data_IF_185686366441
#
_entry.id   IF_185686366441
#
_cell.length_a   1.000
_cell.length_b   1.000
_cell.length_c   1.000
_cell.angle_alpha   90.00
_cell.angle_beta   90.00
_cell.angle_gamma   90.00
#
_symmetry.space_group_name_H-M   'P 1'
#
loop_
_entity.id
_entity.type
_entity.pdbx_description
1 polymer ?
#
# COMPACT_ATOMS: atom_id res chain seq x y z
N UNK A 1 -11.15 14.42 -18.84
CA UNK A 1 -10.40 13.19 -18.64
C UNK A 1 -9.18 12.98 -17.89
N UNK A 2 -9.55 12.54 -16.78
CA UNK A 2 -8.26 11.70 -15.54
C UNK A 2 -7.60 10.74 -15.87
N UNK A 3 -6.04 11.45 -16.30
CA UNK A 3 -4.83 10.42 -16.49
C UNK A 3 -4.93 9.45 -15.51
N UNK A 4 -4.83 8.25 -15.93
CA UNK A 4 -4.24 7.09 -15.09
C UNK A 4 -2.18 7.40 -15.09
N UNK A 5 -2.24 7.37 -13.90
CA UNK A 5 -0.76 6.78 -13.59
C UNK A 5 -0.83 5.73 -12.91
N UNK A 6 0.19 5.04 -13.30
CA UNK A 6 0.81 3.63 -12.49
C UNK A 6 1.80 3.79 -11.86
N UNK A 7 1.94 3.12 -11.20
CA UNK A 7 2.65 3.09 -10.13
C UNK A 7 3.28 1.33 -10.31
N UNK A 8 4.83 1.35 -10.39
CA UNK A 8 5.12 -0.59 -9.98
C UNK A 8 5.63 -0.72 -8.48
N UNK A 9 4.87 -1.38 -7.95
CA UNK A 9 5.45 -2.03 -6.66
C UNK A 9 6.41 -2.79 -6.85
N UNK A 10 7.13 -2.55 -5.90
CA UNK A 10 8.53 -3.24 -5.62
C UNK A 10 8.86 -4.47 -5.88
N UNK A 11 7.57 -5.75 -5.20
CA UNK A 11 7.83 -6.71 -5.63
C UNK A 11 7.21 -7.45 -6.63
N UNK A 12 6.48 -6.54 -7.60
CA UNK A 12 6.52 -6.53 -8.82
C UNK A 12 7.64 -7.10 -10.10
N UNK A 13 8.85 -6.73 -9.37
CA UNK A 13 9.83 -6.45 -10.04
C UNK A 13 10.90 -7.47 -9.25
N UNK A 14 10.81 -8.21 -7.97
CA UNK A 14 11.60 -9.41 -7.77
C UNK A 14 11.20 -10.54 -8.13
N UNK A 15 12.69 -11.79 -8.50
CA UNK A 15 12.52 -12.91 -8.87
C UNK A 15 12.00 -12.75 -10.45
N UNK A 16 12.08 -12.23 -10.93
CA UNK A 16 11.57 -12.01 -12.42
C UNK A 16 12.94 -12.59 -13.62
N UNK A 17 14.02 -12.20 -13.21
CA UNK A 17 15.37 -12.61 -13.97
C UNK A 17 15.62 -14.27 -14.05
N UNK A 18 15.49 -14.78 -15.11
CA UNK A 18 15.80 -15.89 -15.50
C UNK A 18 16.85 -16.38 -15.08
N UNK A 19 18.04 -15.77 -14.37
CA UNK A 19 19.10 -16.15 -13.52
C UNK A 19 19.37 -16.71 -12.64
N UNK A 20 18.10 -15.96 -12.03
CA UNK A 20 17.88 -15.69 -10.60
C UNK A 20 18.40 -14.54 -9.88
N UNK A 21 19.04 -13.54 -10.57
CA UNK A 21 19.78 -12.53 -9.94
C UNK A 21 18.75 -11.41 -10.09
N UNK A 22 18.72 -10.31 -8.78
CA UNK A 22 17.48 -8.95 -8.60
C UNK A 22 18.40 -8.49 -10.01
N UNK A 23 17.64 -7.14 -10.02
CA UNK A 23 17.36 -6.27 -11.38
C UNK A 23 18.00 -5.13 -10.33
N UNK A 24 19.64 -4.69 -10.33
CA UNK A 24 20.11 -3.36 -9.71
C UNK A 24 18.88 -2.53 -9.94
N UNK A 25 18.64 -1.74 -8.73
CA UNK A 25 17.90 -0.53 -8.33
C UNK A 25 17.79 0.71 -9.78
N UNK A 26 19.42 0.70 -10.24
CA UNK A 26 19.74 1.58 -11.34
C UNK A 26 18.44 1.64 -12.65
N UNK A 27 18.80 -0.18 -12.81
CA UNK A 27 18.09 -0.79 -14.20
C UNK A 27 16.55 -0.76 -13.93
N UNK A 28 16.32 -1.12 -12.88
CA UNK A 28 14.61 -0.76 -12.46
C UNK A 28 14.35 0.09 -12.81
N UNK A 29 15.28 1.44 -11.97
CA UNK A 29 14.23 2.53 -12.86
C UNK A 29 13.92 2.95 -13.94
N UNK A 30 15.67 2.61 -15.27
CA UNK A 30 15.39 3.03 -16.22
C UNK A 30 14.40 2.23 -16.78
N UNK A 31 13.90 0.84 -16.33
CA UNK A 31 12.87 -0.05 -17.04
C UNK A 31 11.87 0.43 -16.72
N UNK A 32 11.26 1.24 -15.76
CA UNK A 32 10.28 1.80 -14.98
C UNK A 32 10.05 2.95 -16.33
N UNK A 33 10.99 3.74 -16.46
CA UNK A 33 10.58 5.06 -17.42
C UNK A 33 10.33 4.67 -18.83
N UNK A 34 10.59 3.95 -19.48
CA UNK A 34 11.26 3.26 -20.54
C UNK A 34 9.75 2.92 -21.33
N UNK A 35 8.94 1.93 -20.15
CA UNK A 35 7.41 1.16 -20.23
C UNK A 35 6.85 2.76 -19.79
N UNK A 36 6.85 3.80 -19.36
CA UNK A 36 5.99 5.46 -19.41
C UNK A 36 4.98 4.58 -18.04
N UNK A 37 6.01 3.86 -17.08
CA UNK A 37 5.02 4.22 -15.25
C UNK A 37 5.58 5.98 -14.90
N UNK A 38 4.77 6.17 -13.93
CA UNK A 38 4.36 7.31 -13.54
C UNK A 38 5.55 7.30 -12.47
N UNK A 39 5.81 6.09 -12.07
CA UNK A 39 6.76 6.27 -10.81
C UNK A 39 7.26 4.34 -10.32
N UNK A 40 7.09 4.60 -8.80
CA UNK A 40 7.74 3.70 -7.84
C UNK A 40 6.61 3.33 -6.67
N UNK A 41 6.45 2.09 -6.16
CA UNK A 41 6.23 2.32 -4.43
C UNK A 41 7.14 1.65 -4.22
N UNK A 42 7.71 2.57 -2.87
CA UNK A 42 8.84 2.51 -2.01
C UNK A 42 8.51 1.69 -0.27
N UNK A 43 9.43 1.24 0.20
CA UNK A 43 8.98 0.58 1.21
C UNK A 43 9.81 1.53 2.83
N UNK A 44 8.65 1.84 3.51
CA UNK A 44 9.30 2.86 4.76
C UNK A 44 10.37 2.11 5.61
N UNK A 45 10.01 0.81 6.02
CA UNK A 45 10.96 -0.30 6.38
C UNK A 45 12.56 -0.49 5.91
N UNK A 46 12.37 0.11 4.51
CA UNK A 46 13.87 -0.82 3.68
C UNK A 46 14.96 0.72 3.48
N UNK A 47 14.96 1.54 4.83
CA UNK A 47 15.77 2.80 4.82
C UNK A 47 16.42 3.43 3.69
N UNK A 48 17.25 3.12 3.60
CA UNK A 48 18.30 2.89 2.60
C UNK A 48 18.60 3.07 1.19
N UNK A 49 17.68 1.79 0.93
CA UNK A 49 17.14 0.76 -0.12
C UNK A 49 16.08 2.36 -1.18
N UNK A 50 15.23 2.73 0.06
CA UNK A 50 14.17 3.46 -0.62
C UNK A 50 14.76 4.88 -0.39
N UNK A 51 16.24 5.31 -0.25
CA UNK A 51 16.86 6.42 -0.84
C UNK A 51 17.49 6.74 -1.75
N UNK A 52 17.97 5.66 -2.08
CA UNK A 52 18.52 5.34 -3.13
C UNK A 52 17.31 5.24 -4.43
N UNK A 53 16.92 4.34 -4.08
CA UNK A 53 15.91 4.22 -5.15
C UNK A 53 14.94 5.61 -5.39
N UNK A 54 14.70 6.45 -4.36
CA UNK A 54 14.28 7.71 -4.66
C UNK A 54 14.89 8.99 -5.40
N UNK A 55 16.55 8.82 -5.47
CA UNK A 55 17.40 9.75 -6.11
C UNK A 55 17.15 9.27 -7.36
N UNK A 56 17.22 7.69 -7.60
CA UNK A 56 17.44 7.61 -8.74
C UNK A 56 16.17 7.70 -9.50
N UNK A 57 14.75 7.93 -9.29
CA UNK A 57 13.44 8.35 -9.50
C UNK A 57 13.70 9.71 -9.93
N UNK A 58 14.02 10.54 -9.26
CA UNK A 58 13.96 11.84 -9.45
C UNK A 58 14.59 12.51 -10.07
N UNK A 59 15.59 12.11 -10.42
CA UNK A 59 16.90 12.46 -11.56
C UNK A 59 16.15 11.92 -13.10
N UNK A 60 15.19 10.83 -12.92
CA UNK A 60 14.40 9.88 -14.30
C UNK A 60 13.45 10.80 -14.38
N UNK A 61 13.18 11.92 -13.30
CA UNK A 61 11.76 12.49 -13.57
C UNK A 61 10.21 11.58 -13.35
N UNK A 62 10.57 10.35 -12.44
CA UNK A 62 9.73 9.84 -11.88
C UNK A 62 9.25 10.07 -10.39
N UNK A 63 8.06 9.95 -10.26
CA UNK A 63 8.19 9.57 -8.96
C UNK A 63 7.59 8.42 -7.96
N UNK A 64 7.66 8.92 -6.51
CA UNK A 64 7.31 7.83 -5.43
C UNK A 64 6.03 7.71 -4.75
N UNK A 65 5.38 6.49 -4.73
CA UNK A 65 4.49 6.15 -3.33
C UNK A 65 5.42 5.91 -1.40
N UNK A 66 4.82 5.55 -1.01
CA UNK A 66 5.38 4.95 0.00
C UNK A 66 4.24 3.55 0.51
N UNK A 67 4.88 2.45 0.64
CA UNK A 67 4.02 1.75 1.43
C UNK A 67 4.74 1.33 3.00
N UNK A 68 3.65 1.09 3.70
CA UNK A 68 4.19 0.74 5.33
C UNK A 68 3.21 -0.26 6.01
N UNK A 69 3.98 -0.91 7.08
CA UNK A 69 3.82 -2.49 7.67
C UNK A 69 3.98 -1.73 9.03
N UNK A 70 2.83 -1.06 9.45
CA UNK A 70 2.70 -0.38 11.05
C UNK A 70 2.46 -1.87 11.88
N UNK A 71 3.07 -1.98 13.27
CA UNK A 71 2.46 -2.95 13.93
C UNK A 71 2.12 -2.69 15.34
N UNK A 72 2.15 -1.05 15.02
CA UNK A 72 1.60 -0.34 16.56
C UNK A 72 0.70 0.77 16.19
N UNK A 73 0.36 1.47 16.96
CA UNK A 73 -0.11 2.81 16.24
C UNK A 73 0.96 4.09 16.50
N UNK A 74 1.90 3.51 17.56
CA UNK A 74 2.70 4.77 17.82
C UNK A 74 4.39 4.46 16.78
N UNK A 75 4.55 3.13 16.72
CA UNK A 75 5.17 2.95 14.77
C UNK A 75 4.96 3.97 14.19
N UNK A 76 3.52 3.99 13.81
CA UNK A 76 3.65 4.36 12.48
C UNK A 76 4.13 5.62 12.29
N UNK A 77 4.19 6.46 13.57
CA UNK A 77 4.65 7.94 13.22
C UNK A 77 6.37 8.02 12.15
N UNK A 78 7.18 6.44 12.87
CA UNK A 78 8.45 6.35 11.76
C UNK A 78 8.16 6.40 9.97
N UNK A 79 6.81 5.66 9.37
CA UNK A 79 6.80 5.31 8.38
C UNK A 79 6.22 6.41 7.28
N UNK A 80 5.36 7.61 8.43
CA UNK A 80 5.10 8.82 8.04
C UNK A 80 6.12 9.61 8.08
N UNK A 81 7.40 9.96 8.71
CA UNK A 81 8.60 10.96 8.49
C UNK A 81 9.06 9.99 7.38
N UNK A 82 9.12 9.23 7.25
CA UNK A 82 10.26 8.15 6.39
C UNK A 82 9.54 8.82 4.81
N UNK A 83 8.27 8.40 4.33
CA UNK A 83 7.32 9.08 3.65
C UNK A 83 7.45 10.40 3.38
N UNK A 84 7.35 11.10 3.95
CA UNK A 84 7.69 12.93 4.17
C UNK A 84 9.24 13.16 3.25
N UNK A 85 10.42 11.88 3.94
CA UNK A 85 11.39 12.33 3.52
C UNK A 85 11.61 11.89 1.85
N UNK A 86 11.00 10.61 1.73
CA UNK A 86 10.80 10.14 0.07
C UNK A 86 10.29 11.29 -0.69
N UNK A 87 9.42 12.36 -0.19
CA UNK A 87 8.37 13.02 -0.72
C UNK A 87 7.43 12.33 -1.69
N UNK A 88 7.08 11.31 -0.89
CA UNK A 88 5.86 10.37 -1.50
C UNK A 88 5.02 10.72 -1.75
N UNK A 89 3.98 10.98 -2.56
CA UNK A 89 2.42 11.17 -3.51
C UNK A 89 1.54 10.86 -2.56
N UNK A 90 1.34 9.70 -1.74
CA UNK A 90 0.77 9.12 -0.55
C UNK A 90 1.73 7.91 0.02
N UNK A 91 0.76 7.78 1.08
CA UNK A 91 1.38 6.20 2.26
C UNK A 91 0.39 5.34 2.18
N UNK A 92 0.64 4.39 1.77
CA UNK A 92 -0.40 3.07 1.61
C UNK A 92 0.12 2.36 2.75
N UNK A 93 -1.41 1.61 3.80
CA UNK A 93 -0.94 1.22 4.70
C UNK A 93 -1.47 -0.45 4.49
N UNK A 94 -0.50 -1.27 4.97
CA UNK A 94 -1.09 -2.19 5.19
C UNK A 94 -0.29 -2.81 6.64
N UNK A 95 -1.56 -2.69 7.86
CA UNK A 95 -1.44 -2.40 9.12
C UNK A 95 -1.53 -3.88 9.69
N UNK A 96 -0.47 -4.10 9.80
CA UNK A 96 -0.34 -5.30 10.47
C UNK A 96 -0.93 -5.38 12.65
N UNK A 97 -1.66 -5.20 12.49
CA UNK A 97 -2.33 -5.68 13.83
C UNK A 97 -3.81 -6.34 13.65
N UNK A 98 -4.51 -6.92 15.05
CA UNK A 98 -5.41 -7.56 14.86
C UNK A 98 -6.36 -7.22 15.73
N UNK A 99 -7.00 -6.36 15.82
CA UNK A 99 -8.37 -5.99 16.66
C UNK A 99 -9.27 -6.66 16.34
N UNK A 100 -10.21 -7.09 17.79
CA UNK A 100 -11.27 -8.25 18.27
C UNK A 100 -12.62 -7.84 17.92
N UNK A 101 -13.02 -6.46 17.51
CA UNK A 101 -13.73 -5.94 17.74
C UNK A 101 -13.48 -4.70 16.57
N UNK A 102 -14.47 -3.95 15.84
CA UNK A 102 -14.92 -3.56 14.41
C UNK A 102 -14.46 -1.58 15.50
N UNK A 103 -14.83 -1.72 16.76
CA UNK A 103 -14.25 -0.16 17.84
C UNK A 103 -13.26 -0.42 17.67
N UNK A 104 -12.04 -1.38 18.37
CA UNK A 104 -10.60 -0.96 18.21
C UNK A 104 -10.65 -1.13 16.52
N UNK A 105 -10.25 -1.36 15.71
CA UNK A 105 -10.16 -1.45 14.45
C UNK A 105 -10.30 -0.18 13.81
N UNK A 106 -11.34 0.32 14.02
CA UNK A 106 -11.92 1.88 14.24
C UNK A 106 -11.07 3.32 14.67
N UNK A 107 -10.40 2.84 15.94
CA UNK A 107 -9.75 3.72 16.63
C UNK A 107 -8.38 3.86 15.84
N UNK A 108 -7.83 2.49 15.70
CA UNK A 108 -6.73 2.13 15.33
C UNK A 108 -6.51 2.65 13.95
N UNK A 109 -7.47 3.20 12.98
CA UNK A 109 -7.41 3.35 11.80
C UNK A 109 -7.59 5.03 11.78
N UNK A 110 -8.59 5.73 12.52
CA UNK A 110 -8.92 7.02 12.79
C UNK A 110 -7.25 7.76 13.65
N UNK A 111 -6.64 6.84 14.15
CA UNK A 111 -5.53 7.59 14.95
C UNK A 111 -4.51 7.44 13.99
N UNK A 112 -4.32 6.84 12.64
CA UNK A 112 -3.21 6.24 11.84
C UNK A 112 -3.53 8.25 11.19
N UNK A 113 -5.13 8.10 10.80
CA UNK A 113 -5.36 9.42 9.79
C UNK A 113 -5.07 10.25 10.52
N UNK A 114 -5.53 10.61 11.57
CA UNK A 114 -5.21 11.87 12.11
C UNK A 114 -3.45 11.87 12.48
N UNK A 115 -2.86 10.87 12.00
CA UNK A 115 -1.37 11.34 12.21
C UNK A 115 -1.15 11.59 10.71
N UNK A 116 -1.01 10.90 9.99
CA UNK A 116 -0.97 11.18 8.68
C UNK A 116 -1.22 12.52 8.10
N UNK A 117 -2.45 12.92 8.53
CA UNK A 117 -3.27 13.96 8.36
C UNK A 117 -2.61 15.31 8.92
N UNK A 118 -2.24 15.75 10.14
CA UNK A 118 -1.52 15.87 10.78
C UNK A 118 0.27 16.66 9.99
N UNK A 119 0.93 15.65 9.77
CA UNK A 119 2.10 15.44 8.18
C UNK A 119 1.90 15.79 7.43
N UNK A 120 0.57 16.35 6.99
CA UNK A 120 0.24 16.66 5.84
C UNK A 120 0.27 15.51 4.14
N UNK A 121 0.10 14.05 5.04
CA UNK A 121 0.57 12.90 4.35
C UNK A 121 -0.81 12.37 4.01
N UNK A 122 -0.66 12.26 2.00
CA UNK A 122 -2.37 11.88 2.15
C UNK A 122 -1.93 9.82 2.15
N UNK A 123 -2.82 9.55 3.11
CA UNK A 123 -3.05 8.12 3.16
C UNK A 123 -4.32 7.46 2.64
N UNK A 124 -3.54 6.31 2.35
CA UNK A 124 -4.86 5.20 2.03
C UNK A 124 -4.65 3.85 2.86
N UNK A 125 -5.33 3.27 3.36
CA UNK A 125 -5.39 1.68 4.53
C UNK A 125 -5.38 0.49 3.00
N UNK A 126 -4.52 -0.31 2.50
CA UNK A 126 -4.98 -1.42 1.76
C UNK A 126 -5.34 -2.30 2.33
N UNK A 127 -6.07 -3.48 1.28
CA UNK A 127 -6.97 -4.41 1.77
C UNK A 127 -5.71 -5.34 1.69
N UNK A 128 -5.68 -6.00 2.34
CA UNK A 128 -4.37 -7.39 2.97
C UNK A 128 -4.54 -8.36 3.64
N UNK A 129 -4.17 -9.36 2.89
CA UNK A 129 -4.23 -10.84 3.67
C UNK A 129 -2.87 -10.55 5.09
N UNK A 130 -3.49 -11.37 6.14
CA UNK A 130 -2.33 -11.29 7.07
C UNK A 130 -2.09 -9.90 7.68
N UNK A 131 -3.35 -9.07 7.88
CA UNK A 131 -3.39 -7.52 8.43
C UNK A 131 -4.80 -7.09 8.98
N UNK A 132 -5.21 -5.82 9.17
CA UNK A 132 -6.32 -5.09 10.11
C UNK A 132 -7.57 -5.43 8.78
N UNK A 133 -7.37 -5.59 7.78
CA UNK A 133 -8.39 -5.56 6.73
C UNK A 133 -8.04 -6.98 6.10
N UNK A 134 -7.88 -7.74 6.49
CA UNK A 134 -7.62 -9.46 6.35
C UNK A 134 -8.66 -9.74 5.70
N UNK A 135 -10.02 -9.94 6.64
CA UNK A 135 -11.72 -10.22 6.51
C UNK A 135 -12.38 -8.99 5.52
N UNK A 136 -13.20 -10.05 4.34
CA UNK A 136 -13.88 -8.76 3.94
C UNK A 136 -14.55 -7.95 4.32
N UNK A 137 -15.44 -8.87 5.20
CA UNK A 137 -16.68 -8.18 5.53
C UNK A 137 -16.48 -7.45 7.46
N UNK A 138 -15.40 -7.65 7.74
CA UNK A 138 -14.72 -7.16 8.45
C UNK A 138 -14.22 -5.50 8.06
N UNK A 139 -13.57 -5.04 7.03
CA UNK A 139 -13.26 -4.71 6.06
C UNK A 139 -14.31 -3.03 6.04
N UNK A 140 -15.46 -3.93 5.49
CA UNK A 140 -16.30 -3.42 5.03
C UNK A 140 -17.13 -2.51 6.30
N UNK A 141 -17.31 -3.42 7.18
CA UNK A 141 -17.40 -2.56 8.47
C UNK A 141 -16.87 -1.41 8.80
N UNK A 142 -15.28 -1.68 9.21
CA UNK A 142 -14.51 -0.75 9.55
C UNK A 142 -14.78 0.46 8.23
N UNK A 143 -15.26 0.39 6.80
CA UNK A 143 -15.53 1.39 6.19
C UNK A 143 -16.54 1.89 6.66
N UNK A 144 -17.70 1.47 6.61
CA UNK A 144 -18.94 1.93 7.84
C UNK A 144 -18.82 2.92 8.91
N UNK A 145 -17.37 2.10 9.95
CA UNK A 145 -16.95 3.30 11.20
C UNK A 145 -15.98 4.19 10.63
N UNK A 146 -15.38 4.16 9.71
CA UNK A 146 -14.84 5.00 9.33
C UNK A 146 -14.99 5.57 8.02
N UNK A 147 -15.73 6.94 7.49
CA UNK A 147 -16.29 6.92 6.70
C UNK A 147 -14.98 8.05 6.01
N UNK A 148 -13.87 8.40 6.44
CA UNK A 148 -13.34 9.07 5.81
C UNK A 148 -11.89 8.34 5.09
N UNK A 149 -12.04 7.07 5.41
CA UNK A 149 -11.08 5.96 5.45
C UNK A 149 -11.33 5.93 3.74
N UNK A 150 -9.92 6.17 3.37
CA UNK A 150 -10.00 5.64 1.40
C UNK A 150 -9.04 4.25 1.54
N UNK A 151 -9.47 3.26 1.03
CA UNK A 151 -9.08 2.12 0.44
C UNK A 151 -8.28 2.09 -0.69
N UNK A 152 -6.94 1.39 -0.39
CA UNK A 152 -6.15 0.51 -1.81
C UNK A 152 -6.67 -0.36 -1.71
N UNK A 153 -7.16 -0.31 -2.82
CA UNK A 153 -8.14 -2.06 -2.95
C UNK A 153 -7.53 -3.33 -3.71
N UNK A 154 -6.17 -3.98 -3.41
CA UNK A 154 -6.22 -4.81 -3.57
C UNK A 154 -6.70 -5.99 -3.56
N UNK A 155 -7.78 -6.36 -4.40
CA UNK A 155 -9.31 -7.51 -4.06
C UNK A 155 -8.51 -9.05 -4.80
N UNK A 156 -7.05 -8.94 -4.81
CA UNK A 156 -6.58 -10.62 -4.50
C UNK A 156 -6.43 -10.81 -3.46
N UNK A 157 -5.79 -10.28 -2.49
CA UNK A 157 -5.99 -10.63 -1.04
C UNK A 157 -7.14 -11.66 -0.46
N UNK A 158 -8.48 -10.52 -0.90
CA UNK A 158 -9.55 -11.25 -0.46
C UNK A 158 -10.10 -12.71 -0.78
N UNK A 159 -9.52 -13.03 -2.50
CA UNK A 159 -9.78 -13.63 -3.27
C UNK A 159 -8.78 -15.62 -2.43
N UNK A 160 -7.17 -14.95 -1.79
CA UNK A 160 -6.76 -15.65 -0.94
C UNK A 160 -7.34 -15.86 0.12
N UNK A 161 -7.66 -15.24 0.96
CA UNK A 161 -7.94 -15.20 2.56
C UNK A 161 -9.38 -15.88 2.76
N UNK A 162 -10.46 -16.03 1.42
CA UNK A 162 -11.65 -16.31 1.58
C UNK A 162 -12.08 -18.41 0.93
N UNK A 163 -10.55 -18.20 0.51
CA UNK A 163 -10.48 -19.51 -0.31
C UNK A 163 -11.43 -19.29 -1.59
N UNK A 164 -11.63 -18.55 -2.22
CA UNK A 164 -12.45 -18.58 -3.12
C UNK A 164 -12.31 -19.59 -4.49
N UNK A 165 -13.46 -20.22 -4.73
CA UNK A 165 -13.60 -21.00 -5.79
C UNK A 165 -13.44 -20.04 -7.25
N UNK A 166 -13.42 -20.69 -8.23
CA UNK A 166 -13.32 -20.23 -9.89
C UNK A 166 -15.03 -20.66 -10.14
N UNK A 167 -15.88 -20.34 -10.75
CA UNK A 167 -16.31 -18.86 -10.76
C UNK A 167 -16.43 -18.14 -9.14
N UNK A 168 -16.08 -16.87 -9.05
CA UNK A 168 -16.41 -15.94 -7.57
C UNK A 168 -17.84 -16.49 -7.35
N UNK A 169 -18.13 -16.65 -6.17
CA UNK A 169 -19.54 -17.03 -5.74
C UNK A 169 -20.09 -15.50 -5.76
N UNK A 170 -21.69 -15.58 -6.43
CA UNK A 170 -22.24 -14.39 -6.73
C UNK A 170 -22.73 -13.57 -5.39
N UNK A 171 -22.58 -13.99 -4.16
CA UNK A 171 -22.34 -13.26 -2.96
C UNK A 171 -21.32 -12.79 -2.55
N UNK A 172 -20.20 -13.12 -2.71
CA UNK A 172 -18.85 -12.45 -2.57
C UNK A 172 -18.58 -11.46 -3.44
N UNK A 173 -18.80 -12.05 -5.03
CA UNK A 173 -19.01 -11.11 -5.85
C UNK A 173 -19.50 -9.55 -5.49
N UNK A 174 -20.79 -9.71 -5.00
CA UNK A 174 -21.54 -8.34 -4.72
C UNK A 174 -20.78 -7.79 -3.59
N UNK A 175 -20.28 -8.20 -2.90
CA UNK A 175 -19.62 -7.79 -1.42
C UNK A 175 -18.64 -6.95 -1.72
N UNK A 176 -17.52 -7.64 -3.27
CA UNK A 176 -16.00 -6.80 -3.46
C UNK A 176 -16.79 -5.56 -4.35
N UNK A 177 -17.97 -5.58 -4.97
CA UNK A 177 -18.60 -4.23 -5.75
C UNK A 177 -19.00 -3.25 -4.51
N UNK A 178 -19.26 -3.44 -3.07
CA UNK A 178 -19.10 -2.37 -2.67
C UNK A 178 -18.18 -1.10 -2.10
#
# INVERSE_FOLDING_TARGET
>A
MQKLEVFQSIWGMERRRPDGHEWPIEEQVEMLKDAGYAGMDLLTGVTDGARKAQKLLSKAGLACTACAFPKSVEGFQSDIDMAMELGARHLNVIGQMYPMTVAEGADIIKRWLEMADQAGMPCMIETHRDCITTDMLYTLQLMEAVPEMKVCADLSHFVVAREFTWPIPTRDEHWIQQ
#
